data_IF_519165605305
#
_entry.id   IF_519165605305
#
_cell.length_a   1.000
_cell.length_b   1.000
_cell.length_c   1.000
_cell.angle_alpha   90.00
_cell.angle_beta   90.00
_cell.angle_gamma   90.00
#
_symmetry.space_group_name_H-M   'P 1'
#
loop_
_entity.id
_entity.type
_entity.pdbx_description
1 polymer ?
#
# COMPACT_ATOMS: atom_id res chain seq x y z
N UNK A 1 -8.73 -14.53 3.73
CA UNK A 1 -7.68 -14.99 4.42
C UNK A 1 -7.99 -15.15 5.83
N UNK A 2 -6.60 -16.72 6.11
CA UNK A 2 -6.61 -17.00 6.92
C UNK A 2 -5.66 -16.31 7.95
N UNK A 3 -6.20 -15.45 9.06
CA UNK A 3 -5.53 -14.65 9.82
C UNK A 3 -5.26 -14.89 11.33
N UNK A 4 -5.56 -15.97 11.92
CA UNK A 4 -5.16 -16.66 13.14
C UNK A 4 -4.36 -17.48 13.21
N UNK A 5 -2.90 -16.23 12.41
CA UNK A 5 -1.77 -16.97 12.63
C UNK A 5 -0.61 -16.13 12.68
N UNK A 6 0.68 -15.70 12.59
CA UNK A 6 1.66 -14.86 12.33
C UNK A 6 1.69 -14.62 11.34
N UNK A 7 1.68 -13.23 10.66
CA UNK A 7 1.84 -12.67 9.60
C UNK A 7 2.97 -13.09 8.56
N UNK A 8 2.45 -13.99 7.32
CA UNK A 8 3.59 -14.59 6.99
C UNK A 8 4.50 -13.19 5.82
N UNK A 9 5.81 -14.01 5.67
CA UNK A 9 6.73 -12.52 5.06
C UNK A 9 6.44 -11.88 4.00
N UNK A 10 5.31 -12.67 3.33
CA UNK A 10 5.00 -11.86 1.73
C UNK A 10 3.75 -12.84 1.54
N UNK A 11 2.91 -11.94 0.95
CA UNK A 11 1.37 -12.22 0.85
C UNK A 11 0.88 -11.65 1.15
N UNK A 12 -1.11 -11.56 0.43
CA UNK A 12 -1.89 -10.29 0.80
C UNK A 12 -1.78 -9.80 2.54
N UNK A 13 -1.78 -10.82 3.37
CA UNK A 13 -1.63 -10.33 4.84
C UNK A 13 -0.55 -10.26 5.25
N UNK A 14 0.65 -10.03 4.71
CA UNK A 14 1.88 -9.12 4.63
C UNK A 14 1.74 -7.68 3.98
N UNK A 15 0.98 -7.79 3.10
CA UNK A 15 0.34 -6.63 2.31
C UNK A 15 0.17 -5.55 3.08
N UNK A 16 -1.54 -6.27 3.27
CA UNK A 16 -2.12 -5.51 4.11
C UNK A 16 -2.08 -4.74 5.22
N UNK A 17 -0.64 -4.85 5.67
CA UNK A 17 0.15 -4.67 7.31
C UNK A 17 1.39 -3.74 6.66
N UNK A 18 2.05 -4.03 5.78
CA UNK A 18 3.15 -3.15 5.92
C UNK A 18 3.61 -2.85 4.19
N UNK A 19 2.21 -2.83 3.58
CA UNK A 19 2.84 -1.67 1.86
C UNK A 19 2.19 -0.08 2.18
N UNK A 20 3.17 0.83 1.59
CA UNK A 20 3.34 2.12 1.75
C UNK A 20 2.61 2.87 0.63
N UNK A 21 2.34 3.79 0.58
CA UNK A 21 2.49 4.57 -0.60
C UNK A 21 3.76 5.36 -0.84
N UNK A 22 4.19 5.16 -2.49
CA UNK A 22 4.93 5.76 -3.22
C UNK A 22 5.51 7.10 -2.58
N UNK A 23 6.67 7.54 -2.19
CA UNK A 23 6.98 9.38 -1.70
C UNK A 23 6.44 10.05 -2.69
N UNK A 24 6.35 10.12 -3.77
CA UNK A 24 6.06 10.74 -4.85
C UNK A 24 4.35 10.40 -4.99
N UNK A 25 3.71 9.63 -4.06
CA UNK A 25 2.40 9.34 -4.52
C UNK A 25 1.21 10.80 -5.44
N UNK A 26 0.55 10.74 -6.46
CA UNK A 26 -0.37 11.36 -7.14
C UNK A 26 0.80 12.24 -8.12
N UNK A 27 1.94 12.08 -7.82
CA UNK A 27 2.94 13.01 -9.00
C UNK A 27 4.10 11.58 -9.43
N UNK A 28 3.67 10.44 -9.69
CA UNK A 28 4.79 9.45 -10.17
C UNK A 28 4.88 9.59 -11.88
N UNK A 29 6.17 9.24 -12.36
CA UNK A 29 6.87 9.46 -13.74
C UNK A 29 6.74 8.13 -14.08
N UNK A 30 6.08 7.30 -13.19
CA UNK A 30 6.06 6.18 -14.19
C UNK A 30 4.51 5.99 -13.79
N UNK A 31 4.03 4.65 -14.25
CA UNK A 31 2.82 4.06 -14.25
C UNK A 31 2.79 2.52 -13.74
N UNK A 32 3.68 2.32 -12.69
CA UNK A 32 3.75 1.13 -12.13
C UNK A 32 2.57 0.96 -11.14
N UNK A 33 1.98 0.15 -10.97
CA UNK A 33 0.80 0.34 -9.75
C UNK A 33 1.78 -0.30 -7.79
N UNK A 34 2.73 -1.14 -8.50
CA UNK A 34 3.28 -1.55 -7.21
C UNK A 34 4.89 -1.84 -7.48
N UNK A 35 5.74 -1.29 -6.53
CA UNK A 35 7.11 -1.39 -6.79
C UNK A 35 7.49 -2.42 -5.37
N UNK A 36 8.68 -2.66 -5.14
CA UNK A 36 9.35 -3.11 -4.19
C UNK A 36 9.76 -2.44 -2.94
N UNK A 37 8.98 -2.20 -1.74
CA UNK A 37 9.15 -1.25 -0.62
C UNK A 37 10.49 -1.64 0.32
N UNK A 38 10.87 -0.81 -0.51
CA UNK A 38 12.65 -1.04 0.41
C UNK A 38 13.16 -0.71 1.62
N UNK A 39 12.20 0.73 1.96
CA UNK A 39 11.95 1.25 3.01
C UNK A 39 11.38 0.08 4.42
N UNK A 40 10.60 -0.69 4.10
CA UNK A 40 10.53 -2.34 4.96
C UNK A 40 10.81 -3.01 4.73
N UNK A 41 11.83 -3.60 3.54
CA UNK A 41 12.56 -4.44 3.37
C UNK A 41 11.40 -5.79 3.07
N UNK A 42 10.08 -5.29 2.56
CA UNK A 42 9.34 -6.46 2.57
C UNK A 42 7.80 -6.15 1.58
N UNK A 43 7.11 -6.54 1.64
CA UNK A 43 5.73 -5.90 0.53
C UNK A 43 5.96 -4.63 -0.29
N UNK A 44 5.50 -3.88 -0.44
CA UNK A 44 4.99 -3.17 -1.52
C UNK A 44 5.08 -1.62 -1.16
N UNK A 45 5.78 -0.64 -2.39
CA UNK A 45 4.66 0.52 -2.48
C UNK A 45 4.07 0.68 -3.44
N UNK A 46 2.90 1.01 -3.40
CA UNK A 46 1.42 1.78 -4.25
C UNK A 46 1.37 2.95 -4.73
N UNK A 47 1.28 3.03 -6.01
CA UNK A 47 1.14 4.20 -6.56
C UNK A 47 -0.37 4.76 -6.59
N UNK A 48 -0.60 6.21 -6.94
CA UNK A 48 -1.82 6.59 -7.00
C UNK A 48 -3.00 6.15 -7.76
N UNK A 49 -1.97 5.67 -9.22
CA UNK A 49 -3.15 4.83 -10.10
C UNK A 49 -3.72 3.49 -9.65
N UNK A 50 -2.78 2.63 -8.95
CA UNK A 50 -3.71 1.74 -7.98
C UNK A 50 -4.28 1.70 -6.93
N UNK A 51 -4.22 2.50 -6.36
CA UNK A 51 -5.45 3.17 -5.06
C UNK A 51 -6.61 3.53 -6.36
N UNK A 52 -6.70 4.23 -7.28
CA UNK A 52 -7.61 4.93 -8.14
C UNK A 52 -8.27 3.45 -8.49
N UNK A 53 -8.01 2.78 -8.89
CA UNK A 53 -8.55 1.67 -9.66
C UNK A 53 -8.49 0.94 -8.88
N UNK A 54 -8.17 0.28 -7.35
CA UNK A 54 -8.91 -0.16 -6.58
C UNK A 54 -10.22 0.22 -5.86
N UNK A 55 -10.40 1.29 -6.02
CA UNK A 55 -11.95 2.36 -5.20
C UNK A 55 -12.73 2.48 -6.12
N UNK A 56 -11.94 1.99 -7.59
CA UNK A 56 -13.04 2.44 -8.64
C UNK A 56 -13.98 0.97 -8.71
N UNK A 57 -12.79 -0.03 -8.87
CA UNK A 57 -13.15 -1.83 -8.90
C UNK A 57 -14.48 -1.95 -7.55
N UNK A 58 -14.17 -1.16 -6.43
CA UNK A 58 -14.81 -1.28 -5.23
C UNK A 58 -15.82 -0.37 -4.81
N UNK A 59 -16.34 0.33 -6.20
CA UNK A 59 -17.20 1.42 -5.55
C UNK A 59 -16.91 2.07 -3.87
N UNK A 60 -15.97 2.54 -3.76
CA UNK A 60 -15.18 2.86 -2.58
C UNK A 60 -14.86 4.68 -2.94
N UNK A 61 -14.50 5.17 -1.82
CA UNK A 61 -14.48 6.91 -1.69
C UNK A 61 -12.80 6.87 -1.58
N UNK A 62 -12.80 6.26 -0.74
CA UNK A 62 -11.09 6.45 0.02
C UNK A 62 -10.39 5.49 0.82
N UNK A 63 -9.71 5.35 0.92
CA UNK A 63 -8.65 4.70 2.10
C UNK A 63 -8.18 5.51 3.39
N UNK A 64 -8.17 5.02 4.07
CA UNK A 64 -7.91 5.48 5.58
C UNK A 64 -6.89 4.24 6.01
N UNK A 65 -5.54 4.43 6.46
CA UNK A 65 -4.59 4.00 6.85
C UNK A 65 -3.41 4.87 7.80
N UNK A 66 -2.62 3.99 8.48
CA UNK A 66 -1.84 4.42 9.29
C UNK A 66 -0.26 3.40 9.01
N UNK A 67 0.26 3.74 9.45
CA UNK A 67 1.84 3.12 9.75
C UNK A 67 3.46 3.79 9.53
N UNK A 68 2.90 5.00 8.89
CA UNK A 68 3.76 5.93 8.49
C UNK A 68 3.45 7.35 9.74
N UNK A 69 4.40 7.84 10.32
CA UNK A 69 4.21 9.14 11.32
C UNK A 69 4.10 10.29 10.49
N UNK A 70 3.57 10.80 10.75
CA UNK A 70 3.32 12.50 10.03
C UNK A 70 3.60 13.22 11.27
N UNK A 71 4.06 14.77 10.61
CA UNK A 71 4.55 15.67 11.77
C UNK A 71 2.95 16.28 12.04
N UNK A 72 2.02 16.33 11.75
CA UNK A 72 1.16 17.10 12.09
C UNK A 72 -0.02 15.88 12.31
N UNK A 73 0.31 14.41 12.85
CA UNK A 73 -0.21 13.57 13.55
C UNK A 73 -1.06 12.65 11.76
#
# INVERSE_FOLDING_TARGET
LDRFKEPPAFGPMCDLLWSDPLEDFGNESNAEHFSHNSVRGCSYFYSYTACCDFLQNNNLLSIIRAHEAQDAG
#
